data_IF_465312581025
#
_entry.id   IF_465312581025
#
_cell.length_a   1.000
_cell.length_b   1.000
_cell.length_c   1.000
_cell.angle_alpha   90.00
_cell.angle_beta   90.00
_cell.angle_gamma   90.00
#
_symmetry.space_group_name_H-M   'P 1'
#
loop_
_entity.id
_entity.type
_entity.pdbx_description
1 polymer ?
#
# COMPACT_ATOMS: atom_id res chain seq x y z
N UNK A 1 -1.83 26.06 6.43
CA UNK A 1 -1.91 25.13 6.91
C UNK A 1 -3.09 24.08 5.76
N UNK A 2 -2.57 23.01 5.69
CA UNK A 2 -3.16 21.79 4.77
C UNK A 2 -2.83 20.54 5.44
N UNK A 3 -4.12 19.61 4.80
CA UNK A 3 -3.88 18.47 5.09
C UNK A 3 -4.38 17.51 4.32
N UNK A 4 -4.25 16.85 3.99
CA UNK A 4 -4.07 15.50 3.14
C UNK A 4 -3.74 14.17 4.05
N UNK A 5 -4.93 13.21 3.67
CA UNK A 5 -4.83 12.19 4.82
C UNK A 5 -5.32 10.47 3.44
N UNK A 6 -4.65 9.90 3.48
CA UNK A 6 -5.46 8.54 2.90
C UNK A 6 -5.23 7.20 3.76
N UNK A 7 -6.14 6.74 4.25
CA UNK A 7 -6.41 5.62 4.83
C UNK A 7 -6.99 4.11 3.69
N UNK A 8 -5.66 3.17 3.50
CA UNK A 8 -6.01 2.02 3.03
C UNK A 8 -5.50 0.65 3.54
N UNK A 9 -6.59 -0.09 3.40
CA UNK A 9 -6.58 -1.81 3.91
C UNK A 9 -6.48 -2.45 2.70
N UNK A 10 -5.77 -3.56 3.03
CA UNK A 10 -5.79 -4.31 1.88
C UNK A 10 -4.26 -5.53 2.20
N UNK A 11 -4.28 -6.05 1.02
CA UNK A 11 -3.20 -6.93 0.77
C UNK A 11 -2.04 -6.84 0.55
N UNK A 12 -0.77 -7.19 0.97
CA UNK A 12 0.37 -6.84 0.13
C UNK A 12 1.18 -7.65 -0.63
N UNK A 13 1.18 -7.29 -1.91
CA UNK A 13 1.54 -8.06 -3.50
C UNK A 13 2.78 -8.76 -2.69
N UNK A 14 3.71 -8.34 -3.04
CA UNK A 14 5.09 -8.48 -2.84
C UNK A 14 6.09 -8.31 -1.82
N UNK A 15 7.39 -9.06 -1.76
CA UNK A 15 7.87 -8.19 -0.28
C UNK A 15 8.35 -6.97 -0.50
N UNK A 16 8.04 -6.40 -0.01
CA UNK A 16 8.67 -4.95 0.49
C UNK A 16 10.47 -4.39 -0.23
N UNK A 17 11.09 -3.92 -0.52
CA UNK A 17 11.88 -3.19 -1.47
C UNK A 17 12.53 -2.88 -0.19
N UNK A 18 13.56 -2.79 0.29
CA UNK A 18 13.55 -2.17 1.39
C UNK A 18 15.36 -1.16 1.03
N UNK A 19 15.81 0.07 1.35
CA UNK A 19 16.50 0.82 0.53
C UNK A 19 17.09 1.53 1.92
N UNK A 20 18.53 1.59 2.20
CA UNK A 20 18.86 2.24 2.79
C UNK A 20 19.97 3.58 2.36
N UNK A 21 19.46 4.76 2.73
CA UNK A 21 19.90 5.65 2.15
C UNK A 21 21.21 5.87 2.61
N UNK A 22 22.21 6.98 2.11
CA UNK A 22 23.45 7.32 2.56
C UNK A 22 23.70 8.56 3.51
N UNK A 23 22.70 9.34 3.98
CA UNK A 23 21.70 9.65 4.60
C UNK A 23 21.62 9.26 6.37
N UNK A 24 21.08 7.40 6.18
CA UNK A 24 20.64 7.20 7.47
C UNK A 24 19.40 7.03 7.16
N UNK A 25 18.44 7.37 6.41
CA UNK A 25 16.99 7.03 6.24
C UNK A 25 17.14 5.75 5.39
N UNK A 26 16.22 5.20 5.76
CA UNK A 26 15.65 3.86 5.44
C UNK A 26 14.00 3.75 4.86
N UNK A 27 13.72 3.45 3.39
CA UNK A 27 13.04 3.71 2.89
C UNK A 27 12.48 2.36 2.40
N UNK A 28 11.17 1.88 2.33
CA UNK A 28 10.63 0.27 1.87
C UNK A 28 9.12 0.39 0.59
N UNK A 29 9.47 0.02 -0.20
CA UNK A 29 8.38 0.27 -1.08
C UNK A 29 7.91 -1.30 -1.80
N UNK A 30 6.65 -0.86 -1.49
CA UNK A 30 5.89 -2.30 -1.69
C UNK A 30 4.58 -1.88 -2.50
N UNK A 31 3.84 -3.06 -2.79
CA UNK A 31 2.46 -2.61 -3.66
C UNK A 31 1.35 -3.20 -2.61
N UNK A 32 0.11 -2.84 -2.74
CA UNK A 32 -0.53 -2.98 -1.79
C UNK A 32 -2.36 -2.92 -2.27
N UNK A 33 -2.75 -4.04 -2.63
CA UNK A 33 -4.47 -4.66 -3.46
C UNK A 33 -5.37 -4.54 -2.47
N UNK A 34 -6.34 -3.18 -2.69
CA UNK A 34 -7.47 -3.31 -2.54
C UNK A 34 -8.43 -3.40 -3.16
N UNK A 35 -9.19 -4.23 -2.70
CA UNK A 35 -10.47 -4.84 -3.63
C UNK A 35 -11.32 -4.69 -3.27
N UNK A 36 -12.40 -4.07 -3.99
CA UNK A 36 -13.90 -3.97 -3.72
C UNK A 36 -15.08 -5.11 -4.41
N UNK A 37 -15.95 -5.36 -3.32
CA UNK A 37 -17.11 -6.63 -4.30
C UNK A 37 -18.45 -5.77 -4.42
N UNK A 38 -19.02 -5.76 -5.37
CA UNK A 38 -20.24 -5.33 -5.91
C UNK A 38 -21.19 -6.16 -6.46
N UNK A 39 -22.39 -5.64 -7.00
CA UNK A 39 -22.97 -6.40 -7.39
C UNK A 39 -23.39 -5.52 -8.70
N UNK A 40 -23.46 -6.23 -9.97
CA UNK A 40 -23.78 -5.59 -11.34
C UNK A 40 -25.27 -5.20 -11.76
N UNK A 41 -25.77 -4.86 -12.47
CA UNK A 41 -27.55 -4.62 -12.85
C UNK A 41 -27.70 -6.48 -13.00
N UNK A 42 -27.40 -7.34 -13.28
CA UNK A 42 -27.27 -8.43 -13.53
C UNK A 42 -27.78 -9.32 -12.05
N UNK A 43 -27.11 -8.84 -10.77
CA UNK A 43 -26.71 -9.36 -9.43
C UNK A 43 -25.64 -10.50 -9.24
N UNK A 44 -25.27 -10.04 -10.49
CA UNK A 44 -23.60 -10.78 -10.04
C UNK A 44 -22.91 -10.14 -9.53
N UNK A 45 -22.26 -11.09 -8.48
CA UNK A 45 -21.01 -10.08 -7.92
C UNK A 45 -19.60 -10.34 -8.50
N UNK A 46 -19.44 -8.82 -8.46
CA UNK A 46 -18.57 -8.74 -9.04
C UNK A 46 -16.90 -8.03 -8.13
N UNK A 47 -15.90 -8.17 -8.41
CA UNK A 47 -14.30 -7.84 -7.73
C UNK A 47 -14.03 -7.12 -9.06
N UNK A 48 -13.18 -5.67 -8.02
CA UNK A 48 -12.39 -4.51 -8.77
C UNK A 48 -11.16 -4.65 -7.70
N UNK A 49 -10.21 -5.12 -8.53
CA UNK A 49 -8.97 -4.84 -7.59
C UNK A 49 -7.94 -3.63 -8.16
N UNK A 50 -7.41 -3.16 -7.07
CA UNK A 50 -6.57 -1.60 -7.92
C UNK A 50 -5.25 -1.74 -6.45
N UNK A 51 -4.20 -1.99 -7.55
CA UNK A 51 -2.97 -1.74 -6.62
C UNK A 51 -1.79 -0.99 -6.38
N UNK A 52 -1.78 -0.18 -5.48
CA UNK A 52 -1.11 0.82 -5.12
C UNK A 52 0.06 0.82 -4.55
N UNK A 53 1.02 1.38 -5.30
CA UNK A 53 2.44 1.82 -4.90
C UNK A 53 2.62 2.62 -3.60
N UNK A 54 3.36 2.13 -2.78
CA UNK A 54 3.45 2.47 -0.74
C UNK A 54 5.12 3.06 -1.20
N UNK A 55 5.29 3.92 -0.85
CA UNK A 55 6.47 3.83 0.26
C UNK A 55 6.30 4.27 1.24
N UNK A 56 7.48 4.34 1.94
CA UNK A 56 7.31 4.44 3.86
C UNK A 56 8.74 4.94 3.64
N UNK A 57 8.52 5.34 4.93
CA UNK A 57 10.06 6.41 5.04
C UNK A 57 10.25 6.11 6.82
N UNK A 58 11.66 6.08 7.20
CA UNK A 58 12.33 6.01 8.57
C UNK A 58 11.50 5.00 9.40
N UNK A 59 11.14 5.28 10.46
CA UNK A 59 10.63 4.40 11.26
C UNK A 59 9.30 3.23 10.88
N UNK A 60 8.83 3.78 9.95
CA UNK A 60 7.56 3.44 9.46
C UNK A 60 7.97 2.45 8.41
N UNK A 61 9.33 2.47 7.67
CA UNK A 61 9.87 1.80 6.95
C UNK A 61 10.61 1.05 7.98
N UNK A 62 10.72 0.58 8.79
CA UNK A 62 11.60 -0.29 9.99
C UNK A 62 10.37 -1.32 10.19
N UNK A 63 9.09 -0.87 10.48
CA UNK A 63 7.96 -1.43 10.70
C UNK A 63 7.68 -2.32 9.11
N UNK A 64 7.67 -2.23 8.38
CA UNK A 64 7.14 -2.57 7.12
C UNK A 64 8.69 -3.64 6.84
N UNK A 65 9.64 -3.37 7.38
CA UNK A 65 10.98 -4.49 7.06
C UNK A 65 10.47 -5.86 7.94
N UNK A 66 10.34 -5.43 8.78
CA UNK A 66 10.10 -6.94 9.70
C UNK A 66 8.32 -7.99 9.32
#
# INVERSE_FOLDING_TARGET
MSLNKVMLIGNVGKDPEVRHLESGATTASFTLATTERYKDRNGETKEQTEWHNIVAWRSTADVVER
#
